data_IF_681768722383
#
_entry.id   IF_681768722383
#
_cell.length_a   1.000
_cell.length_b   1.000
_cell.length_c   1.000
_cell.angle_alpha   90.00
_cell.angle_beta   90.00
_cell.angle_gamma   90.00
#
_symmetry.space_group_name_H-M   'P 1'
#
loop_
_entity.id
_entity.type
_entity.pdbx_description
1 polymer ?
#
# COMPACT_ATOMS: atom_id res chain seq x y z
N UNK A 1 -13.99 -11.16 -7.43
CA UNK A 1 -13.09 -9.88 -6.82
C UNK A 1 -14.06 -8.76 -6.35
N UNK A 2 -13.94 -8.30 -5.17
CA UNK A 2 -13.94 -7.38 -4.30
C UNK A 2 -13.59 -5.99 -4.81
N UNK A 3 -14.26 -5.04 -5.23
CA UNK A 3 -13.49 -3.98 -5.81
C UNK A 3 -13.10 -2.88 -4.45
N UNK A 4 -11.47 -2.85 -4.24
CA UNK A 4 -10.84 -2.56 -3.10
C UNK A 4 -11.23 -0.74 -3.23
N UNK A 5 -11.45 -0.21 -2.03
CA UNK A 5 -11.73 1.28 -2.28
C UNK A 5 -11.02 2.42 -0.87
N UNK A 6 -10.89 3.01 -0.92
CA UNK A 6 -10.16 4.38 0.03
C UNK A 6 -10.71 3.80 1.95
N UNK A 7 -12.32 3.31 1.80
CA UNK A 7 -13.02 3.05 2.77
C UNK A 7 -12.08 1.74 3.25
N UNK A 8 -11.77 1.24 3.01
CA UNK A 8 -11.08 -0.33 3.01
C UNK A 8 -9.67 -0.39 4.21
N UNK A 9 -9.05 0.69 3.93
CA UNK A 9 -7.44 1.06 4.11
C UNK A 9 -8.06 2.56 5.23
N UNK A 10 -8.84 3.34 4.75
CA UNK A 10 -8.67 4.05 6.12
C UNK A 10 -8.41 3.98 7.40
N UNK A 11 -9.46 3.25 7.62
CA UNK A 11 -9.20 3.06 8.69
C UNK A 11 -7.83 2.30 9.63
N UNK A 12 -7.28 1.83 8.41
CA UNK A 12 -6.17 0.93 8.78
C UNK A 12 -4.29 1.70 8.81
N UNK A 13 -4.67 3.44 9.04
CA UNK A 13 -3.45 3.81 9.21
C UNK A 13 -2.74 3.76 10.60
N UNK A 14 -1.51 3.77 10.10
CA UNK A 14 -0.81 3.43 11.37
C UNK A 14 -0.48 1.90 11.95
N UNK A 15 -1.22 0.93 11.11
CA UNK A 15 -0.98 -0.12 11.20
C UNK A 15 -0.59 -1.21 10.25
N UNK A 16 0.04 -2.57 10.45
CA UNK A 16 0.95 -2.99 10.00
C UNK A 16 0.53 -4.16 9.06
N UNK A 17 0.93 -3.86 7.37
CA UNK A 17 0.24 -4.54 6.55
C UNK A 17 1.96 -5.65 6.33
N UNK A 18 1.54 -7.01 6.39
CA UNK A 18 2.66 -8.16 6.56
C UNK A 18 2.48 -8.75 4.92
N UNK A 19 3.92 -8.69 3.79
CA UNK A 19 4.12 -9.31 2.46
C UNK A 19 5.29 -10.40 2.63
N UNK A 20 4.81 -11.42 1.74
CA UNK A 20 5.61 -12.25 1.46
C UNK A 20 6.87 -11.86 0.52
N UNK A 21 8.25 -12.46 0.57
CA UNK A 21 9.19 -11.81 -0.04
C UNK A 21 10.35 -13.36 -0.34
N UNK A 22 10.69 -13.68 -0.90
CA UNK A 22 11.74 -14.94 -1.02
C UNK A 22 11.62 -15.29 0.36
N UNK A 23 10.58 -15.86 0.66
CA UNK A 23 10.51 -16.48 1.80
C UNK A 23 10.70 -15.81 3.27
N UNK A 24 11.09 -14.64 2.97
CA UNK A 24 11.07 -13.38 4.31
C UNK A 24 9.38 -12.98 4.12
N UNK A 25 9.05 -12.40 5.57
CA UNK A 25 8.40 -11.91 5.90
C UNK A 25 8.33 -10.56 5.96
N UNK A 26 7.72 -9.25 5.47
CA UNK A 26 8.28 -8.06 5.38
C UNK A 26 7.42 -7.34 5.74
N UNK A 27 7.42 -6.49 6.50
CA UNK A 27 6.14 -5.52 7.22
C UNK A 27 5.87 -4.23 6.38
N UNK A 28 5.43 -3.99 6.10
CA UNK A 28 5.09 -2.41 5.76
C UNK A 28 3.84 -1.66 6.36
N UNK A 29 4.01 -0.65 7.20
CA UNK A 29 3.20 0.24 7.90
C UNK A 29 2.34 1.32 6.88
N UNK A 30 1.39 1.01 7.14
CA UNK A 30 0.32 2.50 6.11
C UNK A 30 0.75 3.97 6.95
N UNK A 31 0.81 4.13 6.62
CA UNK A 31 1.24 5.86 7.30
C UNK A 31 0.38 7.18 6.09
N UNK A 32 -0.29 6.67 5.14
CA UNK A 32 -0.87 7.64 5.14
C UNK A 32 -2.05 6.75 3.68
N UNK A 33 -3.56 7.31 3.93
CA UNK A 33 -4.38 7.04 2.90
C UNK A 33 -5.07 7.99 2.72
N UNK A 34 -5.44 8.53 1.46
CA UNK A 34 -5.88 9.56 0.58
C UNK A 34 -6.62 9.71 -0.30
N UNK A 35 -7.63 9.98 -0.44
CA UNK A 35 -8.21 10.42 -2.36
C UNK A 35 -7.58 10.74 -3.15
N UNK A 36 -7.49 10.86 -4.23
CA UNK A 36 -6.54 11.53 -5.88
C UNK A 36 -8.15 12.40 -6.00
N UNK A 37 -7.73 13.45 -7.10
CA UNK A 37 -8.61 14.07 -8.02
C UNK A 37 -8.96 12.97 -8.90
N UNK A 38 -10.47 12.88 -9.23
CA UNK A 38 -11.20 12.08 -9.46
C UNK A 38 -10.26 12.51 -11.48
N UNK A 39 -9.88 11.93 -12.35
CA UNK A 39 -9.44 11.88 -13.55
C UNK A 39 -10.61 11.56 -14.67
N UNK A 40 -11.29 10.70 -14.39
CA UNK A 40 -12.28 9.90 -15.30
C UNK A 40 -13.78 10.07 -14.44
N UNK A 41 -15.04 10.80 -15.52
CA UNK A 41 -15.76 10.31 -14.49
C UNK A 41 -16.74 8.36 -15.07
N UNK A 42 -15.76 7.81 -15.86
CA UNK A 42 -16.56 6.21 -15.72
C UNK A 42 -15.17 5.23 -14.95
N UNK A 43 -14.67 5.84 -13.83
CA UNK A 43 -13.67 5.01 -13.34
C UNK A 43 -14.23 3.92 -12.44
N UNK A 44 -14.15 2.75 -12.22
CA UNK A 44 -15.21 1.77 -11.38
C UNK A 44 -14.70 2.12 -9.85
N UNK A 45 -14.14 2.78 -9.15
CA UNK A 45 -13.70 3.99 -8.04
C UNK A 45 -13.36 4.98 -8.17
N UNK A 46 -13.71 5.88 -7.00
CA UNK A 46 -12.65 7.01 -6.85
C UNK A 46 -11.22 6.48 -6.53
N UNK A 47 -10.78 7.35 -7.35
CA UNK A 47 -9.06 6.93 -6.86
C UNK A 47 -8.93 7.43 -5.51
N UNK A 48 -7.87 6.81 -5.01
CA UNK A 48 -7.19 7.01 -4.02
C UNK A 48 -5.57 6.74 -4.34
N UNK A 49 -4.45 7.09 -3.00
CA UNK A 49 -3.25 6.50 -3.02
C UNK A 49 -3.36 5.96 -1.76
N UNK A 50 -2.06 4.98 -1.40
CA UNK A 50 -1.77 4.41 -0.44
C UNK A 50 -0.35 4.69 0.16
N UNK A 51 0.18 5.48 0.79
CA UNK A 51 1.58 5.74 1.22
C UNK A 51 1.88 4.50 2.55
N UNK A 52 2.79 4.04 1.97
CA UNK A 52 3.54 2.87 3.36
C UNK A 52 5.25 3.07 3.48
N UNK A 53 5.20 2.86 4.81
CA UNK A 53 6.71 2.98 5.73
C UNK A 53 7.50 1.79 5.22
N UNK A 54 8.10 1.04 5.37
CA UNK A 54 8.96 -0.11 5.58
C UNK A 54 10.66 0.72 6.29
N UNK A 55 10.41 -0.19 7.14
CA UNK A 55 11.75 0.26 7.97
C UNK A 55 13.25 -0.78 7.51
N UNK A 56 13.47 -1.45 6.81
CA UNK A 56 14.43 -2.16 6.46
C UNK A 56 15.75 -1.27 5.37
N UNK A 57 17.03 -1.75 6.09
CA UNK A 57 17.71 -1.16 5.55
C UNK A 57 18.17 -0.91 4.37
N UNK A 58 17.35 -1.80 3.46
CA UNK A 58 17.31 -2.04 2.04
C UNK A 58 16.05 -1.70 1.32
N UNK A 59 16.36 -1.50 -0.01
CA UNK A 59 15.36 -1.11 -0.81
C UNK A 59 14.63 -1.87 -1.25
N UNK A 60 13.53 -2.32 -1.34
CA UNK A 60 12.51 -3.29 -2.17
C UNK A 60 12.00 -2.86 -3.10
N UNK A 61 12.09 -3.80 -4.14
CA UNK A 61 12.06 -3.18 -5.72
C UNK A 61 10.32 -2.93 -5.85
N UNK A 62 10.01 -2.59 -6.81
CA UNK A 62 9.05 -1.94 -7.64
C UNK A 62 8.23 -3.52 -8.48
N UNK A 63 7.06 -3.95 -7.08
CA UNK A 63 6.24 -5.10 -7.83
C UNK A 63 4.54 -5.19 -7.17
N UNK A 64 4.07 -6.23 -7.40
CA UNK A 64 2.78 -6.77 -6.65
C UNK A 64 3.14 -7.53 -5.39
N UNK A 65 3.23 -6.99 -4.04
CA UNK A 65 3.19 -7.37 -2.74
C UNK A 65 2.12 -8.35 -2.85
N UNK A 66 1.28 -9.72 -1.97
CA UNK A 66 0.76 -10.23 -1.44
C UNK A 66 0.67 -9.45 -0.26
N UNK A 67 0.37 -8.82 0.72
CA UNK A 67 -0.01 -8.04 1.34
C UNK A 67 -1.52 -8.77 2.39
N UNK A 68 -1.12 -9.10 3.90
CA UNK A 68 -1.96 -9.16 4.08
C UNK A 68 -2.08 -8.44 5.72
N UNK A 69 -3.58 -7.91 5.87
CA UNK A 69 -3.93 -7.00 7.05
C UNK A 69 -5.32 -8.13 7.69
N UNK A 70 -5.38 -7.79 9.05
CA UNK A 70 -6.35 -8.65 10.23
C UNK A 70 -8.10 -7.88 9.48
N UNK A 71 -8.30 -6.53 9.03
CA UNK A 71 -9.24 -6.21 8.51
C UNK A 71 -9.43 -6.12 6.81
N UNK A 72 -8.07 -6.12 5.96
CA UNK A 72 -8.40 -6.58 4.94
C UNK A 72 -8.20 -7.55 4.02
N UNK A 73 -7.39 -8.44 4.81
CA UNK A 73 -7.74 -9.60 4.47
C UNK A 73 -6.15 -9.72 3.32
N UNK A 74 -6.14 -10.89 2.44
CA UNK A 74 -5.08 -10.45 1.67
C UNK A 74 -5.01 -10.09 0.35
N UNK A 75 -4.42 -9.56 0.07
CA UNK A 75 -4.31 -8.09 -1.11
C UNK A 75 -3.24 -8.04 -2.10
N UNK A 76 -3.20 -8.55 -3.03
CA UNK A 76 -2.21 -8.09 -4.45
C UNK A 76 -2.14 -6.01 -3.72
N UNK A 77 -1.09 -5.68 -3.83
CA UNK A 77 -1.19 -3.80 -3.77
C UNK A 77 -0.05 -3.85 -4.34
N UNK A 78 0.77 -3.25 -5.95
CA UNK A 78 1.28 -2.71 -6.53
C UNK A 78 2.20 -1.45 -5.76
N UNK A 79 2.95 -2.18 -4.92
CA UNK A 79 4.27 -1.11 -4.49
C UNK A 79 5.25 -0.13 -5.56
N UNK A 80 5.35 1.26 -5.61
CA UNK A 80 6.43 1.57 -6.10
C UNK A 80 7.22 2.46 -5.20
N UNK A 81 8.61 2.48 -4.96
CA UNK A 81 9.60 2.94 -4.09
C UNK A 81 9.49 4.76 -4.26
N UNK A 82 8.93 5.53 -3.59
CA UNK A 82 8.97 6.99 -4.18
C UNK A 82 10.44 7.71 -3.09
N UNK A 83 10.75 7.63 -1.77
CA UNK A 83 11.24 8.29 -1.34
C UNK A 83 12.40 7.21 -0.19
N UNK A 84 13.33 7.72 0.32
CA UNK A 84 14.52 7.08 0.77
C UNK A 84 14.10 7.73 2.39
N UNK A 85 13.97 7.54 3.41
CA UNK A 85 14.13 8.27 4.75
C UNK A 85 15.02 8.41 5.76
N UNK A 86 15.20 8.37 6.65
CA UNK A 86 16.20 8.59 7.96
C UNK A 86 15.32 7.27 8.66
N UNK A 87 14.30 7.11 8.92
CA UNK A 87 13.32 6.05 9.17
C UNK A 87 13.02 4.80 8.08
N UNK A 88 13.84 4.56 6.74
CA UNK A 88 13.65 3.46 5.66
C UNK A 88 12.92 4.03 4.95
N UNK A 89 12.44 3.26 4.40
CA UNK A 89 12.00 3.33 2.30
C UNK A 89 10.38 3.90 2.78
N UNK A 90 9.82 4.63 1.70
CA UNK A 90 8.36 4.79 1.70
C UNK A 90 8.08 4.64 0.28
N UNK A 91 6.86 3.63 0.29
CA UNK A 91 6.30 3.15 -1.14
C UNK A 91 4.68 3.85 -1.39
N UNK A 92 4.91 3.80 -2.50
CA UNK A 92 3.25 4.55 -3.02
C UNK A 92 2.71 3.15 -4.07
N UNK A 93 0.97 3.24 -3.05
CA UNK A 93 -0.14 2.19 -4.42
C UNK A 93 -0.89 3.54 -4.66
N UNK A 94 -1.34 3.25 -5.88
CA UNK A 94 -2.21 3.68 -6.55
C UNK A 94 -3.51 3.31 -7.31
N UNK A 95 -4.72 3.54 -7.01
CA UNK A 95 -5.76 2.53 -7.57
C UNK A 95 -6.85 3.88 -8.13
N UNK A 96 -6.64 3.50 -8.80
CA UNK A 96 -7.52 4.10 -10.38
C UNK A 96 -8.87 3.51 -10.62
#
# INVERSE_FOLDING_TARGET
>A
MELLTLEHFAGCVNETFAADLNDMSVEFVLVEARPLPAQRQDAARAPFSLLFRNTAPILFPQQIYAMRHPRVGEVGIFLVPVAQERAGFLYQAVFN
#
